data_IF_681707434155
#
_entry.id   IF_681707434155
#
_cell.length_a   1.000
_cell.length_b   1.000
_cell.length_c   1.000
_cell.angle_alpha   90.00
_cell.angle_beta   90.00
_cell.angle_gamma   90.00
#
_symmetry.space_group_name_H-M   'P 1'
#
loop_
_entity.id
_entity.type
_entity.pdbx_description
1 polymer ?
#
# COMPACT_ATOMS: atom_id res chain seq x y z
N UNK A 1 -6.80 -13.71 -13.21
CA UNK A 1 -5.55 -12.79 -12.48
C UNK A 1 -5.59 -11.36 -12.57
N UNK A 2 -6.52 -10.68 -13.90
CA UNK A 2 -6.96 -9.66 -14.27
C UNK A 2 -7.57 -8.45 -13.13
N UNK A 3 -8.61 -9.70 -12.07
CA UNK A 3 -9.85 -8.59 -11.51
C UNK A 3 -8.73 -7.81 -10.11
N UNK A 4 -8.12 -8.62 -9.90
CA UNK A 4 -7.22 -8.36 -8.60
C UNK A 4 -6.59 -6.96 -8.48
N UNK A 5 -5.48 -7.02 -9.75
CA UNK A 5 -5.07 -5.80 -9.99
C UNK A 5 -6.36 -4.49 -10.73
N UNK A 6 -7.10 -5.08 -11.35
CA UNK A 6 -8.34 -4.07 -11.30
C UNK A 6 -8.79 -3.05 -10.01
N UNK A 7 -9.13 -3.74 -9.04
CA UNK A 7 -9.29 -3.54 -7.79
C UNK A 7 -8.60 -2.87 -7.46
N UNK A 8 -7.02 -3.03 -7.20
CA UNK A 8 -6.04 -2.16 -6.72
C UNK A 8 -6.05 -0.92 -7.23
N UNK A 9 -6.00 -0.81 -8.86
CA UNK A 9 -5.81 0.55 -9.89
C UNK A 9 -7.24 1.53 -9.84
N UNK A 10 -8.48 0.52 -9.41
CA UNK A 10 -9.64 1.35 -8.84
C UNK A 10 -9.31 1.70 -7.61
N UNK A 11 -8.82 1.53 -6.78
CA UNK A 11 -8.74 2.13 -5.33
C UNK A 11 -7.44 3.20 -5.61
N UNK A 12 -6.47 3.18 -6.38
CA UNK A 12 -5.51 4.10 -6.44
C UNK A 12 -6.25 5.52 -7.50
N UNK A 13 -6.88 5.21 -8.25
CA UNK A 13 -7.42 6.48 -8.78
C UNK A 13 -8.87 7.05 -8.18
N UNK A 14 -9.37 6.23 -6.86
CA UNK A 14 -10.19 6.87 -5.84
C UNK A 14 -9.48 7.66 -5.21
N UNK A 15 -8.05 6.68 -4.69
CA UNK A 15 -7.34 7.60 -3.74
C UNK A 15 -7.04 9.14 -4.56
N UNK A 16 -6.72 9.52 -5.45
CA UNK A 16 -6.54 10.41 -6.43
C UNK A 16 -8.04 11.59 -6.37
N UNK A 17 -8.52 10.92 -6.73
CA UNK A 17 -10.45 12.13 -6.81
C UNK A 17 -10.45 12.11 -5.39
N UNK A 18 -10.71 11.26 -4.20
CA UNK A 18 -10.51 11.66 -2.92
C UNK A 18 -9.75 12.95 -2.51
N UNK A 19 -8.51 12.57 -2.94
CA UNK A 19 -7.11 14.01 -2.85
C UNK A 19 -7.86 14.95 -3.22
N UNK A 20 -7.97 15.13 -4.73
CA UNK A 20 -8.75 16.47 -5.40
C UNK A 20 -9.84 16.64 -4.46
N UNK A 21 -10.73 16.30 -4.18
CA UNK A 21 -12.18 16.80 -3.51
C UNK A 21 -11.58 17.32 -1.93
N UNK A 22 -10.52 16.41 -1.36
CA UNK A 22 -10.05 17.48 -0.22
C UNK A 22 -9.21 18.53 -0.23
N UNK A 23 -8.46 18.34 -1.38
CA UNK A 23 -8.06 20.31 -1.73
C UNK A 23 -8.83 21.14 -2.10
N UNK A 24 -10.03 20.89 -3.29
CA UNK A 24 -11.15 21.62 -3.19
C UNK A 24 -11.61 22.22 -2.04
N UNK A 25 -12.35 21.35 -1.08
CA UNK A 25 -12.85 21.44 0.13
C UNK A 25 -11.90 22.23 0.97
N UNK A 26 -10.68 22.20 1.23
CA UNK A 26 -10.26 23.53 1.90
C UNK A 26 -10.29 24.62 1.28
N UNK A 27 -9.99 24.79 -0.19
CA UNK A 27 -10.06 25.55 -1.04
C UNK A 27 -11.47 26.49 -0.88
N UNK A 28 -12.34 25.79 -1.36
CA UNK A 28 -13.65 25.88 -0.72
C UNK A 28 -14.21 26.83 0.35
N UNK A 29 -13.47 26.10 1.55
CA UNK A 29 -13.59 25.97 3.18
C UNK A 29 -13.05 27.94 3.28
N UNK A 30 -11.59 27.87 2.62
CA UNK A 30 -11.38 29.32 2.69
C UNK A 30 -12.01 30.34 2.28
N UNK A 31 -12.32 30.19 1.17
CA UNK A 31 -13.43 30.89 -0.02
C UNK A 31 -14.58 31.38 0.63
N UNK A 32 -14.84 30.69 1.62
CA UNK A 32 -15.76 30.96 2.59
C UNK A 32 -17.21 30.20 1.74
N UNK A 33 -17.00 29.18 0.31
CA UNK A 33 -18.21 28.90 -0.31
C UNK A 33 -19.29 27.66 0.19
N UNK A 34 -20.43 28.15 0.92
CA UNK A 34 -21.33 26.81 1.26
C UNK A 34 -20.84 25.43 0.84
N UNK A 35 -20.66 25.11 -0.49
CA UNK A 35 -20.26 24.04 -0.95
C UNK A 35 -18.80 23.33 -0.33
N UNK A 36 -17.99 24.10 0.32
CA UNK A 36 -17.20 23.16 0.65
C UNK A 36 -17.11 22.17 1.75
N UNK A 37 -18.30 22.11 2.40
CA UNK A 37 -18.66 20.72 2.91
C UNK A 37 -19.22 19.59 2.48
N UNK A 38 -19.86 20.15 1.47
CA UNK A 38 -20.26 18.52 0.60
C UNK A 38 -19.10 18.19 -0.04
N UNK A 39 -18.30 19.05 -0.57
CA UNK A 39 -16.64 18.44 -1.06
C UNK A 39 -16.08 17.88 -0.02
N UNK A 40 -15.91 18.71 0.59
CA UNK A 40 -15.18 17.33 2.06
C UNK A 40 -15.61 16.13 2.66
N UNK A 41 -17.10 16.17 2.40
CA UNK A 41 -18.41 14.99 2.65
C UNK A 41 -17.97 13.77 1.33
N UNK A 42 -17.98 14.03 0.44
CA UNK A 42 -17.43 13.58 -0.88
C UNK A 42 -15.76 13.06 -0.80
N UNK A 43 -14.86 14.05 -0.27
CA UNK A 43 -13.89 13.28 -0.07
C UNK A 43 -13.25 12.17 0.76
N UNK A 44 -14.28 12.74 2.24
CA UNK A 44 -14.30 11.49 3.23
C UNK A 44 -14.71 10.20 2.50
N UNK A 45 -15.75 9.95 1.94
CA UNK A 45 -16.41 8.66 1.59
C UNK A 45 -15.67 8.22 0.44
N UNK A 46 -14.77 8.97 -0.11
CA UNK A 46 -13.88 8.18 -1.76
C UNK A 46 -12.82 7.55 -0.88
N UNK A 47 -12.41 8.64 0.20
CA UNK A 47 -10.80 7.83 0.42
C UNK A 47 -11.02 6.90 1.13
N UNK A 48 -12.40 6.59 2.13
CA UNK A 48 -12.65 5.29 2.90
C UNK A 48 -12.99 4.47 1.85
N UNK A 49 -13.94 4.36 0.81
CA UNK A 49 -13.97 3.64 -0.24
C UNK A 49 -12.85 3.02 -1.03
N UNK A 50 -11.75 3.83 -1.19
CA UNK A 50 -10.81 3.91 -1.80
C UNK A 50 -9.35 2.83 -0.96
N UNK A 51 -9.14 3.28 0.50
CA UNK A 51 -8.96 2.47 1.41
C UNK A 51 -9.69 0.77 1.65
N UNK A 52 -10.86 0.72 1.63
CA UNK A 52 -11.32 -0.67 1.61
C UNK A 52 -11.28 -1.34 0.31
N UNK A 53 -11.03 -1.14 -1.10
CA UNK A 53 -10.50 -1.25 -1.96
C UNK A 53 -9.42 -1.75 -1.97
N UNK A 54 -8.28 -1.14 -1.35
CA UNK A 54 -6.85 -1.85 -1.66
C UNK A 54 -6.74 -2.41 -0.71
N UNK A 55 -6.95 -2.58 0.44
CA UNK A 55 -7.08 -3.24 1.43
C UNK A 55 -7.64 -4.50 1.39
N UNK A 56 -8.46 -4.88 0.73
CA UNK A 56 -9.15 -6.22 0.28
C UNK A 56 -8.10 -6.27 -0.76
N UNK A 57 -7.92 -5.24 -1.84
CA UNK A 57 -6.82 -6.15 -2.89
C UNK A 57 -6.17 -7.12 -2.31
N UNK A 58 -5.39 -6.19 -1.10
CA UNK A 58 -3.99 -6.85 -0.44
C UNK A 58 -4.67 -8.18 -0.09
N UNK A 59 -5.47 -8.25 0.82
CA UNK A 59 -5.64 -9.67 1.42
C UNK A 59 -6.38 -10.54 0.09
N UNK A 60 -6.45 -10.46 -0.80
CA UNK A 60 -6.89 -11.36 -1.90
C UNK A 60 -5.40 -11.69 -2.45
N UNK A 61 -4.63 -10.72 -2.34
CA UNK A 61 -3.22 -11.17 -3.29
C UNK A 61 -2.43 -12.06 -2.11
N UNK A 62 -2.29 -11.41 -0.52
CA UNK A 62 -1.47 -12.20 0.74
C UNK A 62 -1.98 -13.67 0.63
N UNK A 63 -3.09 -14.30 0.21
CA UNK A 63 -3.54 -15.19 0.81
C UNK A 63 -3.24 -16.17 -0.27
N UNK A 64 -2.98 -16.24 -1.31
CA UNK A 64 -2.76 -17.11 -2.44
C UNK A 64 -1.48 -17.02 -2.19
N UNK A 65 -0.66 -18.67 -2.47
CA UNK A 65 0.29 -19.61 -2.25
C UNK A 65 0.87 -18.88 -3.68
N UNK A 66 2.15 -18.48 -3.67
CA UNK A 66 3.01 -17.35 -4.59
C UNK A 66 3.55 -18.96 -5.65
N UNK A 67 2.46 -19.10 -6.59
CA UNK A 67 2.84 -19.91 -7.53
C UNK A 67 3.52 -19.34 -8.91
N UNK A 68 3.25 -18.70 -8.67
CA UNK A 68 3.82 -17.66 -10.05
C UNK A 68 5.19 -16.71 -9.22
N UNK A 69 6.24 -17.24 -9.04
CA UNK A 69 7.49 -15.66 -8.92
C UNK A 69 8.31 -15.93 -10.57
N UNK A 70 7.58 -15.08 -11.27
CA UNK A 70 7.91 -14.95 -12.78
C UNK A 70 9.36 -14.42 -12.74
N UNK A 71 10.69 -14.93 -12.70
CA UNK A 71 11.81 -13.74 -12.87
C UNK A 71 12.67 -14.52 -11.10
N UNK A 72 12.81 -15.85 -11.35
CA UNK A 72 13.81 -16.70 -10.15
C UNK A 72 15.07 -15.96 -11.23
N UNK A 73 15.68 -15.26 -10.36
CA UNK A 73 16.92 -14.65 -10.82
C UNK A 73 17.60 -15.89 -10.90
N UNK A 74 19.10 -16.17 -11.69
CA UNK A 74 19.35 -17.28 -12.36
C UNK A 74 20.96 -17.28 -11.07
N UNK A 75 20.98 -16.07 -10.64
CA UNK A 75 22.15 -16.52 -9.20
C UNK A 75 21.73 -17.13 -7.62
N UNK A 76 19.90 -16.82 -8.22
CA UNK A 76 19.21 -17.58 -6.96
C UNK A 76 19.34 -18.86 -6.75
N UNK A 77 20.29 -20.29 -5.87
CA UNK A 77 19.97 -21.29 -6.20
C UNK A 77 19.09 -21.89 -5.41
N UNK A 78 18.24 -23.23 -6.51
CA UNK A 78 16.92 -23.47 -5.67
C UNK A 78 17.25 -23.69 -4.11
N UNK A 79 16.33 -23.01 -3.81
CA UNK A 79 15.93 -23.38 -1.99
C UNK A 79 14.83 -24.15 -1.80
N UNK A 80 15.40 -25.53 -1.30
CA UNK A 80 14.35 -26.59 -0.78
C UNK A 80 13.28 -26.31 0.40
N UNK A 81 12.02 -27.12 0.21
CA UNK A 81 10.81 -26.07 0.85
C UNK A 81 11.26 -26.06 1.95
N UNK A 82 12.02 -27.11 2.69
CA UNK A 82 12.20 -27.06 4.57
C UNK A 82 13.31 -26.03 4.62
N UNK A 83 14.26 -25.04 3.51
CA UNK A 83 14.91 -23.82 3.75
C UNK A 83 13.98 -22.91 3.74
N UNK A 84 13.52 -22.51 3.05
CA UNK A 84 12.30 -21.75 2.53
C UNK A 84 11.57 -21.79 3.94
N UNK A 85 11.19 -22.03 4.71
CA UNK A 85 10.43 -22.34 5.81
C UNK A 85 10.99 -22.56 7.13
N UNK A 86 11.98 -22.48 7.01
CA UNK A 86 13.17 -21.95 8.01
C UNK A 86 13.88 -20.77 7.78
N UNK A 87 13.88 -20.23 6.43
CA UNK A 87 14.18 -19.10 6.11
C UNK A 87 12.80 -17.98 6.67
N UNK A 88 11.62 -18.03 6.64
CA UNK A 88 10.58 -17.57 6.95
C UNK A 88 10.69 -17.59 8.37
N UNK A 89 10.97 -18.32 9.09
CA UNK A 89 10.48 -18.33 10.43
C UNK A 89 11.85 -17.64 11.04
N UNK A 90 12.85 -17.71 10.69
CA UNK A 90 14.21 -16.68 11.32
C UNK A 90 14.11 -15.27 10.78
N UNK A 91 13.68 -15.09 9.27
CA UNK A 91 13.90 -13.97 8.60
C UNK A 91 12.11 -12.98 8.67
N UNK A 92 11.02 -13.30 8.86
CA UNK A 92 9.59 -12.91 8.42
C UNK A 92 9.79 -11.87 9.07
N UNK A 93 9.92 -10.50 8.57
CA UNK A 93 10.42 -8.76 9.56
C UNK A 93 8.42 -9.06 10.55
N UNK A 94 8.83 -9.31 11.73
CA UNK A 94 7.78 -8.33 12.77
C UNK A 94 7.67 -7.22 12.15
N UNK A 95 6.55 -6.94 11.42
CA UNK A 95 6.75 -5.02 10.95
C UNK A 95 6.46 -4.52 11.89
N UNK A 96 6.82 -3.08 11.99
CA UNK A 96 7.34 -2.42 12.84
C UNK A 96 8.51 -2.38 13.40
N UNK A 97 9.37 -1.01 13.39
CA UNK A 97 10.55 -0.58 14.26
C UNK A 97 11.80 -0.49 13.40
N UNK A 98 12.17 0.47 13.12
CA UNK A 98 13.68 0.69 12.71
C UNK A 98 14.74 0.56 11.55
N UNK A 99 13.99 1.42 10.15
CA UNK A 99 14.60 1.98 9.42
C UNK A 99 15.30 3.59 9.76
N UNK A 100 14.95 3.66 10.72
CA UNK A 100 15.56 5.39 11.01
C UNK A 100 16.65 5.15 11.51
N UNK A 101 17.44 3.93 12.00
CA UNK A 101 18.03 4.17 13.35
C UNK A 101 19.58 3.80 12.13
N UNK A 102 19.87 3.83 10.91
CA UNK A 102 21.29 3.62 10.15
C UNK A 102 21.90 4.93 9.34
N UNK A 103 21.17 5.93 9.83
CA UNK A 103 21.91 7.07 9.36
C UNK A 103 22.60 7.89 10.23
N UNK A 104 23.05 7.18 11.76
CA UNK A 104 23.58 8.43 12.76
C UNK A 104 25.00 7.01 12.91
N UNK A 105 25.51 6.67 12.34
CA UNK A 105 27.10 5.84 12.72
C UNK A 105 27.59 7.31 12.38
N UNK A 106 28.74 7.75 13.52
CA UNK A 106 29.95 8.31 12.65
C UNK A 106 30.80 7.69 12.36
N UNK A 107 31.02 7.93 10.90
CA UNK A 107 32.05 7.21 10.26
C UNK A 107 33.58 7.56 11.07
N UNK A 108 34.24 7.42 12.11
CA UNK A 108 35.41 7.37 12.61
C UNK A 108 35.85 6.03 12.45
N UNK A 109 37.39 6.80 11.43
CA UNK A 109 38.16 6.00 10.90
C UNK A 109 39.41 5.71 12.10
#
# INVERSE_FOLDING_TARGET
MQFSKAFGLVGYVGMLIGLAFAVLAIGGAAGGHNSAIWFGIAAALTLITAIVLIAGSRGLLTSRPVRNRTHQDPLQPEVTPEEEAWYEDEYRPQDDVQVTQARDRPSDG
#
